data_IF_678937373562
#
_entry.id   IF_678937373562
#
_cell.length_a   1.000
_cell.length_b   1.000
_cell.length_c   1.000
_cell.angle_alpha   90.00
_cell.angle_beta   90.00
_cell.angle_gamma   90.00
#
_symmetry.space_group_name_H-M   'P 1'
#
loop_
_entity.id
_entity.type
_entity.pdbx_description
1 polymer ?
#
# COMPACT_ATOMS: atom_id res chain seq x y z
N UNK A 1 -2.72 11.40 22.20
CA UNK A 1 -4.05 10.29 22.26
C UNK A 1 -4.94 10.05 21.28
N UNK A 2 -4.77 11.10 20.04
CA UNK A 2 -5.42 10.54 18.94
C UNK A 2 -5.12 9.37 18.19
N UNK A 3 -3.75 9.55 17.54
CA UNK A 3 -2.53 9.28 17.52
C UNK A 3 -2.13 7.41 17.53
N UNK A 4 -1.90 7.73 18.90
CA UNK A 4 -1.19 6.63 19.52
C UNK A 4 -1.94 5.60 20.34
N UNK A 5 -2.90 6.03 20.54
CA UNK A 5 -4.17 5.52 21.53
C UNK A 5 -5.12 4.63 20.28
N UNK A 6 -6.04 5.81 19.77
CA UNK A 6 -6.96 5.12 18.89
C UNK A 6 -6.05 4.72 17.32
N UNK A 7 -5.01 4.76 17.09
CA UNK A 7 -4.49 4.56 15.65
C UNK A 7 -4.82 5.01 14.78
N UNK A 8 -5.13 3.89 13.62
CA UNK A 8 -4.89 4.49 12.23
C UNK A 8 -6.68 4.12 11.95
N UNK A 9 -7.71 5.32 11.41
CA UNK A 9 -8.76 5.63 11.46
C UNK A 9 -9.51 5.76 9.91
N UNK A 10 -9.09 4.22 9.24
CA UNK A 10 -10.36 3.93 7.98
C UNK A 10 -11.48 4.11 7.86
N UNK A 11 -12.52 5.00 7.26
CA UNK A 11 -13.61 5.27 6.96
C UNK A 11 -14.22 3.79 7.40
N UNK A 12 -15.42 3.88 8.28
CA UNK A 12 -16.36 2.90 9.04
C UNK A 12 -15.49 1.87 9.92
N UNK A 13 -14.23 2.16 9.97
CA UNK A 13 -13.33 1.18 10.74
C UNK A 13 -13.56 1.23 12.24
N UNK A 14 -13.24 -0.17 12.91
CA UNK A 14 -13.34 0.18 14.16
C UNK A 14 -12.76 1.14 15.26
N UNK A 15 -11.63 1.30 14.89
CA UNK A 15 -10.96 2.46 15.11
C UNK A 15 -11.61 4.12 14.73
N UNK A 16 -11.83 4.12 13.82
CA UNK A 16 -12.91 5.28 13.88
C UNK A 16 -14.15 5.27 14.26
N UNK A 17 -14.91 4.43 14.52
CA UNK A 17 -16.09 4.15 15.30
C UNK A 17 -15.16 4.19 16.71
N UNK A 18 -14.19 4.49 17.35
CA UNK A 18 -13.73 4.25 18.69
C UNK A 18 -13.71 6.04 19.05
N UNK A 19 -12.86 6.43 18.02
CA UNK A 19 -12.72 7.74 17.62
C UNK A 19 -13.82 8.75 18.00
N UNK A 20 -14.37 8.38 16.46
CA UNK A 20 -16.12 9.34 16.94
C UNK A 20 -16.62 9.60 18.37
N UNK A 21 -17.17 8.21 18.66
CA UNK A 21 -17.17 8.14 20.19
C UNK A 21 -16.57 9.06 21.39
N UNK A 22 -15.03 8.80 21.28
CA UNK A 22 -14.21 9.43 21.98
C UNK A 22 -14.50 11.23 21.86
N UNK A 23 -14.14 11.39 20.43
CA UNK A 23 -14.63 13.01 20.04
C UNK A 23 -15.87 13.21 20.41
N UNK A 24 -16.86 12.78 20.52
CA UNK A 24 -17.94 13.17 20.93
C UNK A 24 -18.13 13.51 22.57
N UNK A 25 -17.46 12.82 23.21
CA UNK A 25 -17.35 12.64 24.65
C UNK A 25 -16.64 13.85 25.20
N UNK A 26 -15.23 14.18 24.63
CA UNK A 26 -14.30 15.06 24.55
C UNK A 26 -15.08 16.36 24.35
N UNK A 27 -15.84 16.60 23.34
CA UNK A 27 -16.65 17.89 22.99
C UNK A 27 -17.67 18.20 24.09
N UNK A 28 -18.33 17.07 24.76
CA UNK A 28 -19.64 17.19 25.60
C UNK A 28 -18.83 18.01 26.83
N UNK A 29 -17.30 17.38 27.35
CA UNK A 29 -16.82 17.26 28.80
C UNK A 29 -16.18 19.26 28.13
N UNK A 30 -15.93 19.70 26.93
CA UNK A 30 -15.94 21.13 26.64
C UNK A 30 -17.09 22.26 27.10
N UNK A 31 -18.23 21.51 27.05
CA UNK A 31 -19.28 21.99 27.49
C UNK A 31 -19.96 22.31 26.11
N UNK A 32 -20.20 21.74 25.11
CA UNK A 32 -20.50 21.76 23.97
C UNK A 32 -22.12 21.24 23.97
N UNK A 33 -23.07 22.20 23.79
CA UNK A 33 -23.98 21.12 23.81
C UNK A 33 -25.00 20.86 22.05
N UNK A 34 -25.89 19.87 22.13
CA UNK A 34 -26.36 18.52 20.78
C UNK A 34 -25.12 18.06 19.89
N UNK A 35 -24.23 17.55 20.76
CA UNK A 35 -22.86 17.23 20.40
C UNK A 35 -23.64 15.67 19.85
N UNK A 36 -23.93 15.91 18.32
CA UNK A 36 -24.11 14.30 17.66
C UNK A 36 -23.37 13.51 16.39
N UNK A 37 -23.75 12.32 16.04
CA UNK A 37 -22.65 12.09 15.31
C UNK A 37 -24.05 11.97 14.10
N UNK A 38 -23.91 12.26 12.94
CA UNK A 38 -24.78 12.05 11.89
C UNK A 38 -24.16 11.65 10.40
N UNK A 39 -25.26 10.54 9.88
CA UNK A 39 -24.44 9.63 8.46
C UNK A 39 -24.61 10.48 7.49
N UNK A 40 -23.68 10.62 6.94
CA UNK A 40 -23.99 11.65 5.45
C UNK A 40 -23.77 10.95 4.20
N UNK A 41 -23.34 10.23 4.09
CA UNK A 41 -23.40 9.42 2.75
C UNK A 41 -23.35 7.64 3.11
N UNK A 42 -23.61 6.75 2.15
CA UNK A 42 -23.49 5.35 2.18
C UNK A 42 -21.32 5.37 1.45
N UNK A 43 -21.03 4.90 2.26
CA UNK A 43 -19.29 4.30 1.83
C UNK A 43 -19.11 3.57 1.36
N UNK A 44 -19.71 1.91 1.25
CA UNK A 44 -19.72 0.86 1.14
C UNK A 44 -18.74 0.03 1.90
N UNK A 45 -17.88 -0.35 1.96
CA UNK A 45 -17.29 -1.94 2.26
C UNK A 45 -16.12 -1.07 3.52
N UNK A 46 -15.82 -1.52 4.94
CA UNK A 46 -14.56 -0.87 5.46
C UNK A 46 -13.72 -2.18 5.72
N UNK A 47 -12.88 -1.26 6.47
CA UNK A 47 -11.62 -2.57 6.44
C UNK A 47 -10.58 -2.54 7.90
N UNK A 48 -10.52 -3.70 8.36
CA UNK A 48 -9.55 -3.23 9.55
C UNK A 48 -8.67 -4.50 9.49
N UNK A 49 -7.41 -3.85 10.12
CA UNK A 49 -6.37 -4.85 9.97
C UNK A 49 -6.41 -5.47 11.12
N UNK A 50 -6.55 -7.07 11.81
CA UNK A 50 -6.74 -7.80 12.86
C UNK A 50 -5.35 -8.75 13.00
N UNK A 51 -5.06 -8.99 12.23
CA UNK A 51 -3.58 -9.50 12.16
C UNK A 51 -2.89 -9.46 10.99
N UNK A 52 -1.17 -9.53 11.15
CA UNK A 52 -0.80 -9.83 10.15
C UNK A 52 0.65 -10.26 10.58
N UNK A 53 1.17 -11.20 10.05
CA UNK A 53 2.60 -12.49 9.82
C UNK A 53 3.06 -13.39 8.75
N UNK A 54 4.24 -12.76 8.92
CA UNK A 54 5.05 -13.27 7.32
C UNK A 54 6.18 -13.87 7.61
N UNK A 55 6.50 -14.95 7.04
CA UNK A 55 7.67 -15.34 7.94
C UNK A 55 8.16 -16.00 6.44
N UNK A 56 9.86 -16.39 6.21
CA UNK A 56 10.42 -16.81 5.18
C UNK A 56 10.93 -18.26 6.56
N UNK A 57 10.78 -19.67 5.74
CA UNK A 57 11.02 -20.46 6.17
C UNK A 57 11.98 -21.25 5.53
N UNK A 58 12.22 -21.23 4.65
CA UNK A 58 13.36 -21.97 4.23
C UNK A 58 13.79 -20.44 2.88
N UNK A 59 15.70 -21.04 2.42
CA UNK A 59 16.37 -21.76 3.38
C UNK A 59 16.67 -21.04 4.52
N UNK A 60 16.41 -20.46 5.46
CA UNK A 60 16.67 -19.92 6.73
C UNK A 60 15.39 -19.22 6.93
N UNK A 61 15.19 -19.27 8.42
CA UNK A 61 14.17 -18.61 9.11
C UNK A 61 14.23 -17.38 9.19
N UNK A 62 13.31 -16.19 8.89
CA UNK A 62 13.33 -15.24 8.79
C UNK A 62 11.94 -14.47 9.04
N UNK A 63 11.62 -13.63 10.37
CA UNK A 63 10.64 -13.43 10.42
C UNK A 63 10.20 -11.67 9.53
N UNK A 64 9.81 -11.87 8.58
CA UNK A 64 9.58 -10.28 7.40
C UNK A 64 8.67 -9.07 7.99
N UNK A 65 9.22 -8.15 7.92
CA UNK A 65 8.37 -6.64 8.09
C UNK A 65 7.55 -6.70 7.45
N UNK A 66 6.26 -7.08 7.52
CA UNK A 66 4.87 -7.23 6.55
C UNK A 66 3.89 -5.86 7.18
N UNK A 67 3.08 -5.48 6.42
CA UNK A 67 1.92 -4.91 6.34
C UNK A 67 0.55 -5.39 5.26
N UNK A 68 -0.21 -5.40 5.91
CA UNK A 68 -1.35 -5.29 4.55
C UNK A 68 -2.00 -4.15 3.75
N UNK A 69 -2.26 -4.06 2.76
CA UNK A 69 -2.26 -3.46 1.74
C UNK A 69 -4.00 -2.90 2.33
N UNK A 70 -4.47 -1.78 3.02
CA UNK A 70 -5.54 -1.31 3.46
C UNK A 70 -6.39 -1.93 2.07
N UNK A 71 -7.97 -2.24 2.44
CA UNK A 71 -8.84 -2.78 1.69
C UNK A 71 -9.03 -3.68 0.38
N UNK A 72 -7.94 -4.55 0.85
CA UNK A 72 -7.56 -6.55 0.79
C UNK A 72 -8.11 -7.43 1.56
N UNK A 73 -8.68 -8.34 0.74
CA UNK A 73 -8.84 -9.58 1.71
C UNK A 73 -8.19 -10.10 2.64
N UNK A 74 -8.35 -10.64 3.66
CA UNK A 74 -7.68 -11.31 4.33
C UNK A 74 -7.35 -12.89 3.83
N UNK A 75 -6.30 -13.83 4.37
CA UNK A 75 -5.87 -15.00 4.17
C UNK A 75 -6.63 -15.80 4.56
N UNK A 76 -7.07 -17.11 3.72
CA UNK A 76 -8.07 -18.10 4.94
C UNK A 76 -6.95 -18.67 5.53
N UNK A 77 -6.60 -18.14 6.80
CA UNK A 77 -5.56 -19.02 7.96
C UNK A 77 -3.96 -18.94 7.24
N UNK A 78 -3.83 -20.12 7.74
CA UNK A 78 -2.08 -19.91 7.40
C UNK A 78 -1.77 -20.27 6.29
N UNK A 79 -1.44 -19.60 5.17
CA UNK A 79 -0.51 -19.88 3.78
C UNK A 79 0.70 -20.44 3.90
N UNK A 80 1.24 -21.45 3.22
CA UNK A 80 2.40 -22.13 3.42
C UNK A 80 2.49 -22.33 1.24
N UNK A 81 3.22 -21.42 1.14
CA UNK A 81 3.78 -21.26 -0.67
C UNK A 81 5.18 -21.03 -0.66
N UNK A 82 5.48 -21.04 -1.42
CA UNK A 82 6.36 -21.06 -2.51
C UNK A 82 6.49 -19.92 -2.79
N UNK A 83 8.10 -18.78 -2.94
CA UNK A 83 8.02 -17.81 -3.12
C UNK A 83 8.47 -17.16 -4.58
N UNK A 84 7.48 -17.00 -5.49
CA UNK A 84 8.36 -16.47 -6.71
C UNK A 84 8.22 -15.06 -7.13
N UNK A 85 9.67 -14.59 -8.20
CA UNK A 85 9.81 -12.95 -7.82
C UNK A 85 9.64 -13.14 -9.65
N UNK A 86 8.51 -12.31 -9.51
CA UNK A 86 8.17 -11.88 -11.04
C UNK A 86 8.51 -10.38 -11.34
N UNK A 87 8.98 -10.40 -13.02
CA UNK A 87 8.82 -9.14 -13.45
C UNK A 87 7.96 -8.88 -14.60
N UNK A 88 6.85 -8.55 -14.42
CA UNK A 88 5.61 -8.68 -15.75
C UNK A 88 5.04 -7.21 -16.09
N UNK A 89 6.11 -6.84 -17.09
CA UNK A 89 5.67 -5.16 -17.61
C UNK A 89 4.95 -5.26 -18.79
N UNK A 90 5.10 -6.48 -19.62
CA UNK A 90 4.65 -6.46 -21.07
C UNK A 90 3.78 -7.48 -20.99
N UNK A 91 2.46 -7.62 -22.14
CA UNK A 91 2.17 -8.41 -22.44
C UNK A 91 2.81 -9.97 -22.69
N UNK A 92 3.80 -9.93 -23.47
CA UNK A 92 5.17 -10.91 -23.34
C UNK A 92 5.11 -11.79 -22.53
N UNK A 93 5.45 -10.95 -20.90
CA UNK A 93 5.82 -11.35 -19.57
C UNK A 93 4.69 -12.35 -19.19
N UNK A 94 3.37 -11.57 -19.53
CA UNK A 94 2.19 -12.64 -18.91
C UNK A 94 2.39 -14.18 -19.70
N UNK A 95 2.24 -13.94 -20.66
CA UNK A 95 2.80 -15.23 -21.39
C UNK A 95 3.74 -16.30 -21.17
N UNK A 96 4.88 -15.61 -20.62
CA UNK A 96 5.65 -16.55 -19.66
C UNK A 96 5.57 -16.80 -18.64
N UNK A 97 4.83 -16.28 -17.63
CA UNK A 97 4.55 -16.86 -16.23
C UNK A 97 3.08 -17.54 -16.49
N UNK A 98 2.53 -17.75 -17.40
CA UNK A 98 0.84 -18.35 -17.59
C UNK A 98 0.71 -19.44 -16.86
N UNK A 99 0.27 -20.09 -16.51
CA UNK A 99 -0.29 -21.43 -15.62
C UNK A 99 1.16 -21.98 -14.39
N UNK A 100 1.92 -20.69 -14.21
CA UNK A 100 3.06 -21.17 -13.48
C UNK A 100 2.94 -20.73 -12.03
N UNK A 101 1.72 -19.64 -11.80
CA UNK A 101 2.31 -18.72 -10.50
C UNK A 101 0.74 -19.41 -9.51
N UNK A 102 0.05 -20.43 -10.04
CA UNK A 102 -0.88 -21.19 -8.99
C UNK A 102 -0.26 -21.58 -7.73
N UNK A 103 -1.22 -21.35 -6.37
CA UNK A 103 -0.76 -20.99 -4.82
C UNK A 103 0.62 -20.91 -4.38
N UNK A 104 1.07 -20.12 -5.14
CA UNK A 104 2.36 -19.31 -5.25
C UNK A 104 2.75 -18.18 -4.42
N UNK A 105 3.41 -17.32 -3.33
CA UNK A 105 3.40 -16.20 -2.74
C UNK A 105 3.95 -15.31 -3.76
N UNK A 106 3.73 -14.64 -4.50
CA UNK A 106 4.63 -13.90 -5.88
C UNK A 106 4.79 -12.31 -4.89
N UNK A 107 6.29 -12.19 -5.63
CA UNK A 107 6.78 -10.78 -5.51
C UNK A 107 6.91 -10.11 -7.07
N UNK A 108 5.97 -8.61 -7.24
CA UNK A 108 6.05 -8.12 -8.05
C UNK A 108 7.16 -7.11 -8.47
N UNK A 109 7.94 -7.08 -7.64
CA UNK A 109 8.85 -5.83 -7.46
C UNK A 109 10.28 -6.76 -7.56
N UNK A 110 10.94 -5.97 -8.34
CA UNK A 110 12.60 -6.29 -8.62
C UNK A 110 12.92 -5.84 -7.54
N UNK A 111 14.24 -6.71 -6.64
CA UNK A 111 15.16 -6.15 -5.70
C UNK A 111 15.47 -4.94 -6.22
N UNK A 112 15.52 -4.16 -5.23
CA UNK A 112 16.23 -2.50 -4.86
C UNK A 112 17.37 -3.03 -4.94
N UNK A 113 18.45 -2.45 -5.62
CA UNK A 113 19.98 -2.42 -5.52
C UNK A 113 20.35 -1.67 -4.42
N UNK A 114 20.38 -2.03 -2.96
CA UNK A 114 20.57 -0.95 -2.01
C UNK A 114 22.41 -1.17 -2.13
N UNK A 115 22.32 0.71 -2.58
CA UNK A 115 23.77 1.27 -2.06
C UNK A 115 23.97 1.61 -0.81
N UNK A 116 24.54 0.78 -0.08
CA UNK A 116 24.99 1.25 1.29
C UNK A 116 25.44 2.50 1.52
N UNK A 117 26.54 3.04 0.49
CA UNK A 117 27.37 4.26 0.20
C UNK A 117 26.11 5.65 0.13
N UNK A 118 25.15 5.49 0.00
CA UNK A 118 24.04 6.23 -0.68
C UNK A 118 22.39 6.29 0.60
N UNK A 119 23.16 5.30 1.52
CA UNK A 119 22.11 5.30 2.24
C UNK A 119 22.73 6.12 3.55
N UNK A 120 24.03 7.01 4.12
CA UNK A 120 23.99 7.72 4.33
C UNK A 120 23.67 9.40 4.05
N UNK A 121 23.19 9.27 3.26
CA UNK A 121 22.95 10.84 2.54
C UNK A 121 21.21 10.77 2.73
N UNK A 122 20.64 9.62 3.47
CA UNK A 122 19.28 9.77 3.88
C UNK A 122 18.33 11.41 4.39
N UNK A 123 18.94 12.38 4.64
CA UNK A 123 18.81 13.66 5.19
C UNK A 123 19.76 14.54 4.52
N UNK A 124 19.41 15.34 3.40
CA UNK A 124 19.95 16.46 2.46
C UNK A 124 19.94 17.33 3.30
N UNK A 125 21.17 17.85 3.93
CA UNK A 125 20.84 19.80 4.39
C UNK A 125 21.51 20.32 3.39
N UNK A 126 20.35 21.20 2.81
CA UNK A 126 20.79 22.21 2.26
C UNK A 126 21.83 23.25 2.76
N UNK A 127 22.45 23.53 1.88
CA UNK A 127 23.59 24.84 1.95
C UNK A 127 22.67 25.86 1.86
N UNK A 128 23.57 27.08 1.85
CA UNK A 128 23.05 28.43 1.31
C UNK A 128 23.18 28.72 -0.27
N UNK A 129 23.85 27.96 -0.80
CA UNK A 129 23.82 28.75 -2.41
C UNK A 129 22.77 27.51 -2.80
N UNK A 130 22.65 26.23 -2.21
CA UNK A 130 21.17 25.78 -2.33
C UNK A 130 19.77 26.36 -2.56
N UNK A 131 19.82 26.71 -1.60
CA UNK A 131 18.79 27.64 -0.57
C UNK A 131 18.23 29.10 -1.50
N UNK A 132 19.42 29.29 -1.94
CA UNK A 132 19.41 30.58 -2.52
C UNK A 132 18.71 30.35 -3.64
N UNK A 133 19.06 29.31 -4.92
CA UNK A 133 18.87 28.18 -6.31
C UNK A 133 16.94 27.99 -5.77
N UNK A 134 16.88 27.82 -4.50
CA UNK A 134 15.62 27.33 -4.45
C UNK A 134 14.43 28.66 -4.28
N UNK A 135 14.93 29.34 -3.52
CA UNK A 135 13.90 30.75 -3.82
C UNK A 135 14.49 31.38 -4.85
N UNK A 136 15.02 31.06 -5.94
CA UNK A 136 15.00 31.82 -7.25
C UNK A 136 14.65 31.04 -8.21
N UNK A 137 14.10 29.85 -8.25
CA UNK A 137 13.44 28.81 -8.36
C UNK A 137 12.09 29.49 -9.26
N UNK A 138 11.65 29.81 -10.25
CA UNK A 138 10.60 29.76 -10.72
C UNK A 138 9.47 28.55 -10.00
N UNK A 139 8.65 28.84 -9.52
CA UNK A 139 7.67 27.92 -8.84
C UNK A 139 6.73 27.95 -10.72
N UNK A 140 7.61 26.67 -11.55
CA UNK A 140 6.77 26.50 -12.97
C UNK A 140 5.46 25.94 -12.07
N UNK A 141 4.47 26.57 -12.29
CA UNK A 141 3.16 25.56 -11.79
C UNK A 141 3.25 24.22 -12.26
N UNK A 142 2.80 23.08 -11.58
CA UNK A 142 2.97 21.81 -12.61
C UNK A 142 2.01 22.00 -13.43
N UNK A 143 2.28 22.28 -14.13
CA UNK A 143 1.11 21.73 -15.48
C UNK A 143 1.59 20.39 -15.10
N UNK A 144 0.46 20.13 -14.68
CA UNK A 144 -0.12 18.26 -14.47
C UNK A 144 0.32 18.07 -16.07
N UNK A 145 1.74 17.30 -15.70
CA UNK A 145 2.14 16.49 -16.99
C UNK A 145 1.12 15.71 -17.43
N UNK A 146 0.13 15.94 -18.11
CA UNK A 146 -0.79 15.16 -18.75
C UNK A 146 0.44 15.17 -19.97
N UNK A 147 2.10 14.33 -19.31
CA UNK A 147 2.95 13.74 -20.39
C UNK A 147 1.99 12.75 -21.21
N UNK A 148 1.75 13.54 -22.39
CA UNK A 148 1.24 11.86 -23.18
C UNK A 148 2.37 10.47 -23.16
N UNK A 149 1.33 10.22 -22.14
CA UNK A 149 1.83 8.69 -21.87
C UNK A 149 1.55 8.11 -23.07
N UNK A 150 2.54 7.80 -23.90
CA UNK A 150 2.18 7.23 -25.24
C UNK A 150 2.33 6.32 -24.80
N UNK A 151 1.40 5.83 -24.76
CA UNK A 151 0.52 4.24 -24.04
C UNK A 151 1.50 3.39 -25.45
N UNK A 152 2.52 2.51 -24.89
CA UNK A 152 2.72 1.60 -26.04
C UNK A 152 2.19 0.37 -25.12
N UNK A 153 1.21 -0.21 -26.50
CA UNK A 153 0.19 -1.46 -26.30
C UNK A 153 0.76 -2.20 -25.80
N UNK A 154 2.31 -2.57 -25.79
CA UNK A 154 2.41 -3.72 -25.08
C UNK A 154 3.00 -3.99 -23.32
N UNK A 155 3.03 -2.42 -23.04
CA UNK A 155 2.51 -2.25 -21.49
C UNK A 155 1.66 -2.19 -20.84
N UNK A 156 1.34 -3.24 -19.90
CA UNK A 156 0.55 -3.58 -18.88
C UNK A 156 0.39 -2.50 -17.78
N UNK A 157 -0.90 -1.78 -17.60
CA UNK A 157 -0.70 -1.38 -16.22
C UNK A 157 -0.96 -2.49 -14.84
N UNK A 158 -1.31 -1.62 -14.17
CA UNK A 158 -1.28 -2.45 -12.46
C UNK A 158 -2.64 -3.04 -12.43
N UNK A 159 -3.34 -2.64 -13.04
CA UNK A 159 -4.88 -3.20 -12.83
C UNK A 159 -5.15 -4.14 -13.61
N UNK A 160 -4.51 -4.68 -14.77
CA UNK A 160 -4.49 -5.75 -16.11
C UNK A 160 -3.08 -7.19 -15.33
N UNK A 161 -1.96 -6.28 -14.62
CA UNK A 161 -1.42 -7.39 -14.40
C UNK A 161 -2.14 -7.79 -13.00
N UNK A 162 -2.60 -7.01 -11.96
CA UNK A 162 -3.08 -7.50 -11.06
C UNK A 162 -4.57 -8.55 -11.59
N UNK A 163 -5.35 -8.34 -12.18
CA UNK A 163 -5.96 -9.25 -13.28
C UNK A 163 -5.44 -10.67 -13.39
N UNK A 164 -4.35 -10.48 -13.94
CA UNK A 164 -3.72 -11.63 -14.23
C UNK A 164 -2.94 -12.83 -13.34
N UNK A 165 -2.84 -11.78 -12.25
CA UNK A 165 -2.37 -12.44 -11.12
C UNK A 165 -3.49 -13.42 -10.15
N UNK A 166 -4.77 -13.05 -10.23
CA UNK A 166 -5.70 -13.22 -9.80
C UNK A 166 -6.28 -14.36 -10.88
N UNK A 167 -6.29 -14.39 -11.82
CA UNK A 167 -6.31 -14.79 -12.56
C UNK A 167 -5.84 -16.46 -13.10
N UNK A 168 -3.94 -16.29 -12.44
CA UNK A 168 -3.64 -17.74 -11.78
C UNK A 168 -4.00 -18.09 -10.81
N UNK A 169 -4.87 -17.95 -9.52
CA UNK A 169 -4.67 -18.31 -8.34
C UNK A 169 -3.36 -18.31 -7.76
N UNK A 170 -2.61 -16.97 -7.67
CA UNK A 170 -1.92 -16.25 -6.83
C UNK A 170 -2.27 -16.51 -5.16
N UNK A 171 -1.23 -17.12 -3.66
CA UNK A 171 -1.76 -17.73 -2.90
C UNK A 171 -1.38 -16.10 -2.14
N UNK A 172 -1.15 -15.29 -2.49
CA UNK A 172 -0.70 -14.36 -2.09
C UNK A 172 0.21 -13.05 -2.80
N UNK A 173 -0.12 -11.72 -2.80
CA UNK A 173 0.90 -10.94 -3.61
C UNK A 173 1.58 -10.44 -2.90
N UNK A 174 2.87 -10.22 -2.80
CA UNK A 174 3.63 -9.22 -2.38
C UNK A 174 4.39 -8.00 -2.92
N UNK A 175 4.69 -7.14 -2.41
CA UNK A 175 5.71 -6.01 -2.99
C UNK A 175 6.68 -5.48 -2.17
N UNK A 176 7.45 -5.18 -2.36
CA UNK A 176 8.83 -4.29 -1.69
C UNK A 176 8.48 -3.28 -2.27
N UNK A 177 8.12 -2.38 -0.92
CA UNK A 177 8.69 -0.34 -0.89
C UNK A 177 10.39 -0.75 -1.04
N UNK A 178 10.13 0.42 -2.00
CA UNK A 178 11.74 0.78 -2.47
C UNK A 178 12.57 1.61 -1.05
N UNK A 179 11.80 1.76 0.09
CA UNK A 179 12.15 2.25 1.23
C UNK A 179 13.32 1.76 1.67
N UNK A 180 14.07 2.60 1.74
CA UNK A 180 16.13 1.59 1.59
C UNK A 180 16.15 1.38 3.18
N UNK A 181 15.02 2.21 4.50
CA UNK A 181 15.12 1.93 5.43
C UNK A 181 14.66 0.87 6.34
N UNK A 182 14.26 0.24 5.59
CA UNK A 182 13.52 -0.90 5.76
C UNK A 182 11.92 -0.72 6.73
N UNK A 183 11.56 0.48 6.45
CA UNK A 183 9.71 0.86 6.77
C UNK A 183 9.37 0.33 5.60
N UNK A 184 8.50 0.03 6.01
CA UNK A 184 7.16 -0.57 5.53
C UNK A 184 6.05 0.32 5.92
N UNK A 185 5.76 1.37 5.03
CA UNK A 185 4.45 2.17 5.11
C UNK A 185 3.16 1.35 4.78
N UNK A 186 1.87 2.02 5.59
CA UNK A 186 0.77 1.73 5.38
C UNK A 186 0.06 1.98 4.30
N UNK A 187 0.05 1.78 3.06
CA UNK A 187 -0.72 2.03 2.34
C UNK A 187 -2.01 1.95 2.05
N UNK A 188 -3.03 2.70 1.52
CA UNK A 188 -4.76 2.52 1.61
C UNK A 188 -4.54 2.56 -0.50
N UNK A 189 -5.64 1.72 -0.84
CA UNK A 189 -5.80 2.13 -2.04
C UNK A 189 -7.65 2.43 -2.43
N UNK A 190 -7.49 2.98 -2.73
CA UNK A 190 -9.15 3.10 -3.16
C UNK A 190 -9.93 2.92 -4.38
N UNK A 191 -10.80 2.43 -4.08
CA UNK A 191 -11.75 1.63 -5.07
C UNK A 191 -11.43 0.10 -4.73
N UNK A 192 -12.26 -0.45 -3.39
CA UNK A 192 -12.33 -1.54 -2.87
C UNK A 192 -13.41 -2.40 -3.94
N UNK A 193 -12.80 -3.88 -3.98
CA UNK A 193 -14.22 -4.72 -4.92
C UNK A 193 -14.65 -5.38 -3.82
N UNK A 194 -15.69 -5.74 -4.39
CA UNK A 194 -16.63 -7.08 -2.81
C UNK A 194 -15.91 -8.32 -2.92
N UNK A 195 -15.03 -8.39 -4.31
CA UNK A 195 -14.20 -10.01 -4.28
C UNK A 195 -12.93 -9.70 -3.29
N UNK A 196 -12.78 -8.67 -2.41
CA UNK A 196 -11.62 -8.47 -1.46
C UNK A 196 -10.46 -7.52 -2.38
N UNK A 197 -10.46 -7.55 -4.04
CA UNK A 197 -9.06 -6.87 -4.57
C UNK A 197 -9.41 -5.59 -4.73
N UNK A 198 -8.43 -4.87 -4.41
CA UNK A 198 -8.52 -3.18 -4.15
C UNK A 198 -8.74 -2.98 -5.88
N UNK A 199 -8.80 -1.93 -6.24
CA UNK A 199 -9.04 -0.90 -7.22
C UNK A 199 -7.38 -1.31 -8.11
N UNK A 200 -6.66 -1.52 -7.46
CA UNK A 200 -5.03 -1.80 -8.05
C UNK A 200 -4.71 -3.36 -7.83
N UNK A 201 -5.86 -4.12 -7.35
CA UNK A 201 -6.09 -5.87 -7.71
C UNK A 201 -5.27 -6.28 -6.65
N UNK A 202 -4.54 -5.87 -5.33
CA UNK A 202 -4.56 -6.44 -4.63
C UNK A 202 -4.98 -7.46 -3.57
N UNK A 203 -4.40 -8.80 -3.36
CA UNK A 203 -5.72 -9.76 -2.13
C UNK A 203 -4.34 -9.39 -1.30
#
# INVERSE_FOLDING_TARGET
>A
YIVDVLGARLTLSRDMQRAQVWALDEMKKMGLTNVNSEAYMDYGVTWDNEYVSAHMIEPDYMPLNAYPVAYTAGTVGKINAEAMVVDIQTKEDIELYRGKLKGKAVLISSPAVIDLLTLINGVHRYNNEELIALEQATITPIKANAARVIKNPAIINAVERMAFLKSENVAVVLQTDGNRLGIVPAYSRPGVREDGWSAAGMK
#
